data_IF_843431537500
#
_entry.id   IF_843431537500
#
_cell.length_a   1.000
_cell.length_b   1.000
_cell.length_c   1.000
_cell.angle_alpha   90.00
_cell.angle_beta   90.00
_cell.angle_gamma   90.00
#
_symmetry.space_group_name_H-M   'P 1'
#
loop_
_entity.id
_entity.type
_entity.pdbx_description
1 polymer ?
#
# COMPACT_ATOMS: atom_id res chain seq x y z
N UNK A 1 0.42 -6.69 13.78
CA UNK A 1 2.40 -6.93 13.58
C UNK A 1 2.35 -7.97 12.25
N UNK A 2 1.74 -8.78 11.90
CA UNK A 2 1.74 -9.19 10.19
C UNK A 2 1.92 -8.39 9.63
N UNK A 3 1.03 -7.17 8.98
CA UNK A 3 1.17 -6.34 8.26
C UNK A 3 2.71 -5.86 8.24
N UNK A 4 3.22 -5.44 9.44
CA UNK A 4 4.27 -4.60 8.98
C UNK A 4 5.65 -5.79 8.78
N UNK A 5 5.50 -6.84 9.15
CA UNK A 5 6.08 -8.13 8.54
C UNK A 5 6.33 -8.49 7.37
N UNK A 6 4.59 -8.53 6.79
CA UNK A 6 4.86 -8.67 5.13
C UNK A 6 5.10 -7.09 4.26
N UNK A 7 5.31 -6.11 4.91
CA UNK A 7 5.44 -5.07 4.22
C UNK A 7 6.91 -4.66 4.40
N UNK A 8 7.54 -5.04 5.27
CA UNK A 8 9.16 -4.77 5.40
C UNK A 8 9.94 -5.89 5.23
N UNK A 9 9.50 -7.40 5.39
CA UNK A 9 10.59 -8.00 5.61
C UNK A 9 10.47 -9.31 4.05
N UNK A 10 9.12 -9.40 4.25
CA UNK A 10 8.41 -10.17 2.40
C UNK A 10 8.04 -9.73 1.82
N UNK A 11 7.16 -8.81 1.57
CA UNK A 11 6.49 -8.55 0.10
C UNK A 11 7.08 -7.31 -0.80
N UNK A 12 7.72 -6.56 0.50
CA UNK A 12 8.31 -4.82 0.16
C UNK A 12 9.94 -5.16 -0.67
N UNK A 13 10.62 -5.63 0.22
CA UNK A 13 11.75 -5.76 -0.58
C UNK A 13 11.71 -6.62 -1.88
N UNK A 14 11.19 -7.56 -2.20
CA UNK A 14 11.13 -8.29 -3.24
C UNK A 14 10.26 -7.21 -4.47
N UNK A 15 9.16 -6.60 -4.28
CA UNK A 15 8.25 -5.39 -5.37
C UNK A 15 9.77 -4.71 -5.07
N UNK A 16 10.10 -3.96 -4.43
CA UNK A 16 11.05 -2.72 -4.92
C UNK A 16 12.60 -3.41 -5.73
N UNK A 17 12.72 -4.50 -5.64
CA UNK A 17 13.87 -5.12 -6.18
C UNK A 17 13.42 -4.83 -7.98
N UNK A 18 12.64 -6.00 -7.64
CA UNK A 18 12.17 -6.16 -9.15
C UNK A 18 11.29 -4.59 -10.07
N UNK A 19 10.50 -4.03 -8.98
CA UNK A 19 9.88 -3.02 -10.21
C UNK A 19 10.23 -1.65 -9.95
N UNK A 20 10.96 -1.36 -8.90
CA UNK A 20 11.63 -0.04 -8.62
C UNK A 20 11.05 1.28 -8.34
N UNK A 21 9.47 1.11 -7.79
CA UNK A 21 8.27 2.00 -7.77
C UNK A 21 8.88 3.12 -7.13
N UNK A 22 8.40 4.33 -7.98
CA UNK A 22 9.18 5.72 -7.18
C UNK A 22 7.67 6.75 -6.26
N UNK A 23 7.80 7.80 -5.83
CA UNK A 23 7.12 8.17 -5.39
C UNK A 23 7.41 10.00 -5.50
N UNK A 24 6.17 10.80 -5.86
CA UNK A 24 6.09 12.21 -5.73
C UNK A 24 5.32 12.76 -4.62
N UNK A 25 5.55 13.64 -4.10
CA UNK A 25 4.61 14.38 -3.23
C UNK A 25 4.61 13.60 -1.98
N UNK A 26 5.17 12.55 -1.35
CA UNK A 26 5.30 11.78 -0.75
C UNK A 26 4.61 12.17 0.92
N UNK A 27 5.32 13.76 0.96
CA UNK A 27 4.88 14.65 1.97
C UNK A 27 3.58 14.94 2.27
N UNK A 28 2.78 14.42 0.97
CA UNK A 28 1.29 15.39 1.14
C UNK A 28 0.54 14.47 1.97
N UNK A 29 0.72 13.24 2.05
CA UNK A 29 0.35 12.23 2.89
C UNK A 29 0.13 12.42 4.66
N UNK A 30 -0.80 12.83 5.12
CA UNK A 30 -1.10 13.10 6.45
C UNK A 30 -0.69 11.80 7.88
N UNK A 31 0.87 12.54 8.57
CA UNK A 31 1.35 11.68 9.00
C UNK A 31 0.75 11.31 10.30
N UNK A 32 -0.41 11.78 10.50
CA UNK A 32 -1.66 11.67 11.69
C UNK A 32 -3.14 11.98 10.78
N UNK A 33 -3.75 11.73 11.67
CA UNK A 33 -4.91 11.90 11.53
C UNK A 33 -5.81 10.93 10.58
N UNK A 34 -7.34 10.89 10.33
CA UNK A 34 -7.79 10.41 9.41
C UNK A 34 -7.58 10.74 7.98
N UNK A 35 -7.46 10.06 7.22
CA UNK A 35 -7.74 10.36 5.72
C UNK A 35 -8.05 9.55 4.69
N UNK A 36 -8.80 10.21 3.46
CA UNK A 36 -9.19 8.74 2.10
C UNK A 36 -7.91 9.16 1.29
N UNK A 37 -7.19 8.19 0.37
CA UNK A 37 -6.68 8.68 -0.53
C UNK A 37 -7.45 7.44 -1.62
N UNK A 38 -7.79 8.46 -2.44
CA UNK A 38 -8.83 8.16 -3.20
C UNK A 38 -7.60 8.07 -4.91
N UNK A 39 -7.40 7.57 -5.39
CA UNK A 39 -6.60 6.33 -6.56
C UNK A 39 -7.46 6.35 -7.97
N UNK A 40 -7.09 6.29 -9.06
CA UNK A 40 -7.50 5.05 -10.00
C UNK A 40 -7.55 3.75 -9.48
N UNK A 41 -8.25 3.12 -10.15
CA UNK A 41 -8.18 1.39 -10.11
C UNK A 41 -7.76 0.83 -11.67
N UNK A 42 -6.41 0.21 -11.53
CA UNK A 42 -6.12 0.10 -12.81
C UNK A 42 -5.79 -1.62 -12.65
N UNK A 43 -5.46 -2.24 -11.46
CA UNK A 43 -5.04 -3.52 -11.25
C UNK A 43 -5.62 -3.92 -9.84
N UNK A 44 -5.33 -5.13 -9.75
CA UNK A 44 -5.70 -5.42 -8.46
C UNK A 44 -4.05 -5.32 -7.65
N UNK A 45 -3.21 -5.38 -8.16
CA UNK A 45 -1.43 -4.83 -7.93
C UNK A 45 -1.90 -3.68 -7.15
N UNK A 46 -2.71 -2.84 -7.44
CA UNK A 46 -2.70 -1.38 -6.53
C UNK A 46 -3.13 -1.58 -5.04
N UNK A 47 -3.70 -2.41 -5.00
CA UNK A 47 -3.79 -2.95 -3.05
C UNK A 47 -2.12 -3.46 -2.91
N UNK A 48 -0.98 -3.58 -3.43
CA UNK A 48 0.16 -4.13 -2.72
C UNK A 48 1.10 -3.00 -3.18
N UNK A 49 0.98 -2.39 -4.34
CA UNK A 49 2.00 -1.29 -4.50
C UNK A 49 1.90 0.29 -3.33
N UNK A 50 0.25 0.60 -3.38
CA UNK A 50 0.30 1.56 -2.61
C UNK A 50 0.58 1.53 -1.29
N UNK A 51 0.00 0.71 -0.71
CA UNK A 51 0.43 0.10 0.53
C UNK A 51 2.00 -0.06 0.83
N UNK A 52 3.03 -0.32 0.12
CA UNK A 52 4.13 -0.64 0.15
C UNK A 52 4.85 0.84 0.35
N UNK A 53 4.60 1.90 -0.86
CA UNK A 53 5.17 3.01 -0.73
C UNK A 53 4.74 4.35 -0.07
N UNK A 54 3.84 3.84 1.11
CA UNK A 54 3.55 5.18 2.21
C UNK A 54 4.43 4.61 3.46
N UNK A 55 4.46 5.95 4.20
CA UNK A 55 4.49 5.68 5.64
C UNK A 55 3.77 4.82 6.26
N UNK A 56 2.34 4.93 6.29
CA UNK A 56 1.01 4.67 7.28
C UNK A 56 0.54 3.01 6.87
N UNK A 57 -0.19 2.76 7.38
CA UNK A 57 -1.16 1.30 6.77
C UNK A 57 -2.41 2.10 6.13
N UNK A 58 -2.80 1.65 5.08
CA UNK A 58 -3.65 1.49 4.43
C UNK A 58 -4.53 0.18 4.26
N UNK A 59 -5.58 0.35 3.88
CA UNK A 59 -6.74 -0.19 4.19
C UNK A 59 -7.52 -0.34 3.07
N UNK A 60 -8.32 -0.91 2.17
CA UNK A 60 -8.95 -1.34 1.17
C UNK A 60 -10.55 -2.02 1.33
N UNK A 61 -11.39 -1.06 0.80
CA UNK A 61 -12.55 -1.56 0.69
C UNK A 61 -12.23 -3.20 -0.01
N UNK A 62 -12.48 -3.91 0.06
CA UNK A 62 -12.88 -5.32 -0.19
C UNK A 62 -13.83 -6.03 -0.43
N UNK A 63 -14.50 -6.66 -1.64
CA UNK A 63 -15.09 -7.13 -2.10
C UNK A 63 -15.21 -8.99 -0.73
N UNK A 64 -16.61 -8.82 -0.35
CA UNK A 64 -16.81 -9.94 0.66
C UNK A 64 -16.10 -11.33 0.55
N UNK A 65 -16.39 -11.48 -0.82
CA UNK A 65 -15.79 -13.09 -1.39
C UNK A 65 -14.18 -13.26 -1.53
N UNK A 66 -13.98 -11.87 -0.96
CA UNK A 66 -12.27 -12.48 -0.66
C UNK A 66 -12.06 -12.97 0.84
N UNK A 67 -12.94 -13.28 1.25
CA UNK A 67 -13.32 -14.05 2.79
C UNK A 67 -13.99 -15.03 2.98
N UNK A 68 -14.15 -15.27 1.67
CA UNK A 68 -15.10 -16.76 1.35
C UNK A 68 -14.36 -17.79 1.17
#
# INVERSE_FOLDING_TARGET
>A
MFYWFMKYVVIGPVIKAIFRPWVVGRSNIPARGAAILASNHLSFADSIFLPLMIDRPMSFLAKSDYFT
#
